data_IF_013377113530
#
_entry.id   IF_013377113530
#
_cell.length_a   1.000
_cell.length_b   1.000
_cell.length_c   1.000
_cell.angle_alpha   90.00
_cell.angle_beta   90.00
_cell.angle_gamma   90.00
#
_symmetry.space_group_name_H-M   'P 1'
#
loop_
_entity.id
_entity.type
_entity.pdbx_description
1 polymer ?
#
# COMPACT_ATOMS: atom_id res chain seq x y z
N UNK A 1 -16.98 26.27 5.04
CA UNK A 1 -16.19 24.76 4.62
C UNK A 1 -16.86 23.91 5.54
N UNK A 2 -16.92 22.53 5.01
CA UNK A 2 -17.24 21.42 5.68
C UNK A 2 -16.89 20.36 6.14
N UNK A 3 -16.26 20.29 7.28
CA UNK A 3 -15.22 18.86 7.54
C UNK A 3 -15.94 17.94 7.77
N UNK A 4 -17.04 17.34 6.89
CA UNK A 4 -17.90 15.84 8.03
C UNK A 4 -17.47 15.17 6.57
N UNK A 5 -17.50 14.30 6.36
CA UNK A 5 -17.63 12.71 5.05
C UNK A 5 -19.07 12.90 4.48
N UNK A 6 -18.75 12.74 3.55
CA UNK A 6 -20.44 12.67 2.58
C UNK A 6 -20.97 11.17 2.79
N UNK A 7 -21.79 10.73 2.33
CA UNK A 7 -22.45 9.41 2.42
C UNK A 7 -21.72 8.17 1.40
N UNK A 8 -20.79 8.42 0.54
CA UNK A 8 -19.94 7.15 0.07
C UNK A 8 -19.41 7.34 0.93
N UNK A 9 -18.53 8.31 1.53
CA UNK A 9 -16.92 8.19 1.97
C UNK A 9 -17.30 7.31 3.51
N UNK A 10 -18.28 7.67 4.03
CA UNK A 10 -19.10 6.81 5.35
C UNK A 10 -19.42 5.49 4.67
N UNK A 11 -20.17 5.22 3.98
CA UNK A 11 -20.26 3.71 3.28
C UNK A 11 -19.14 2.94 3.37
N UNK A 12 -18.05 3.81 2.81
CA UNK A 12 -16.90 2.90 2.30
C UNK A 12 -16.33 2.69 3.45
N UNK A 13 -16.22 3.16 4.57
CA UNK A 13 -15.57 3.48 5.76
C UNK A 13 -15.99 2.45 6.53
N UNK A 14 -17.73 2.31 6.69
CA UNK A 14 -18.17 0.74 7.40
C UNK A 14 -17.86 -0.66 6.62
N UNK A 15 -17.88 -0.45 5.37
CA UNK A 15 -17.96 -1.26 4.73
C UNK A 15 -16.18 -2.24 4.83
N UNK A 16 -15.15 -0.99 5.18
CA UNK A 16 -13.85 -1.64 4.71
C UNK A 16 -13.39 -2.30 6.61
N UNK A 17 -13.76 -1.13 7.35
CA UNK A 17 -14.29 -1.75 9.07
C UNK A 17 -14.82 -2.87 8.99
N UNK A 18 -15.56 -3.10 8.69
CA UNK A 18 -16.56 -4.48 8.49
C UNK A 18 -15.42 -5.73 8.11
N UNK A 19 -15.24 -5.42 7.16
CA UNK A 19 -14.26 -6.80 6.47
C UNK A 19 -12.88 -6.91 7.10
N UNK A 20 -12.73 -5.77 7.83
CA UNK A 20 -11.22 -6.13 8.47
C UNK A 20 -11.66 -6.60 9.52
N UNK A 21 -12.96 -6.52 10.54
CA UNK A 21 -13.16 -7.07 11.52
C UNK A 21 -13.46 -9.06 11.33
N UNK A 22 -14.40 -8.81 10.02
CA UNK A 22 -14.50 -10.23 10.06
C UNK A 22 -13.72 -11.34 8.69
N UNK A 23 -13.41 -10.61 8.00
CA UNK A 23 -12.53 -11.53 6.95
C UNK A 23 -11.01 -11.21 7.37
N UNK A 24 -10.40 -10.52 8.22
CA UNK A 24 -9.04 -10.62 8.38
C UNK A 24 -8.24 -11.59 9.69
N UNK A 25 -7.68 -12.91 9.53
CA UNK A 25 -7.65 -13.69 10.65
C UNK A 25 -6.85 -12.80 11.45
N UNK A 26 -7.46 -13.79 13.24
CA UNK A 26 -6.81 -12.82 14.23
C UNK A 26 -5.80 -13.47 15.14
N UNK A 27 -5.07 -14.39 14.55
CA UNK A 27 -4.23 -15.82 15.36
C UNK A 27 -2.99 -14.67 15.36
N UNK A 28 -2.84 -13.58 15.89
CA UNK A 28 -1.67 -12.43 15.62
C UNK A 28 -0.79 -13.17 16.58
N UNK A 29 -1.11 -13.30 17.76
CA UNK A 29 0.01 -13.48 18.91
C UNK A 29 0.85 -14.55 18.52
N UNK A 30 0.10 -15.88 18.10
CA UNK A 30 0.84 -17.02 17.10
C UNK A 30 1.77 -16.85 16.37
N UNK A 31 1.27 -15.56 15.08
CA UNK A 31 2.33 -15.60 13.80
C UNK A 31 2.98 -14.46 14.20
N UNK A 32 2.67 -13.56 15.22
CA UNK A 32 4.08 -12.34 15.57
C UNK A 32 5.06 -13.24 16.28
N UNK A 33 4.67 -13.98 16.84
CA UNK A 33 5.95 -15.41 17.99
C UNK A 33 6.89 -15.72 16.90
N UNK A 34 5.91 -16.69 15.77
CA UNK A 34 6.67 -16.94 14.88
C UNK A 34 7.22 -16.11 13.39
N UNK A 35 7.49 -14.63 13.64
CA UNK A 35 7.85 -13.93 12.21
C UNK A 35 6.52 -14.54 10.84
N UNK A 36 5.15 -14.55 11.02
CA UNK A 36 4.74 -15.47 10.11
C UNK A 36 3.86 -14.14 9.38
N UNK A 37 4.02 -13.99 8.67
CA UNK A 37 3.75 -12.76 7.41
C UNK A 37 2.53 -13.77 6.90
N UNK A 38 0.98 -13.46 7.22
CA UNK A 38 0.33 -14.11 6.49
C UNK A 38 -0.53 -13.56 4.97
N UNK A 39 -0.25 -14.23 4.08
CA UNK A 39 -0.30 -14.27 2.62
C UNK A 39 -1.71 -14.02 2.01
N UNK A 40 -2.90 -14.24 2.73
CA UNK A 40 -4.43 -15.02 2.80
C UNK A 40 -4.92 -13.73 2.98
N UNK A 41 -4.81 -13.22 4.26
CA UNK A 41 -5.00 -11.38 4.57
C UNK A 41 -3.99 -10.44 3.67
N UNK A 42 -3.26 -10.73 3.15
CA UNK A 42 -2.51 -9.78 1.98
C UNK A 42 -3.74 -9.95 1.11
N UNK A 43 -3.79 -11.32 0.36
CA UNK A 43 -4.79 -11.26 -0.66
C UNK A 43 -5.94 -10.78 -0.18
N UNK A 44 -6.79 -11.19 0.81
CA UNK A 44 -8.07 -10.62 1.01
C UNK A 44 -7.95 -8.96 1.07
N UNK A 45 -7.26 -8.44 1.00
CA UNK A 45 -6.98 -7.01 1.19
C UNK A 45 -7.00 -6.49 -0.30
N UNK A 46 -5.99 -6.87 -0.92
CA UNK A 46 -6.02 -6.88 -2.46
C UNK A 46 -7.68 -6.90 -3.26
N UNK A 47 -8.03 -8.49 -2.95
CA UNK A 47 -9.25 -8.63 -3.44
C UNK A 47 -10.38 -7.92 -3.31
N UNK A 48 -10.60 -7.26 -2.13
CA UNK A 48 -11.38 -6.01 -1.25
C UNK A 48 -11.42 -4.67 -2.15
N UNK A 49 -9.62 -4.67 -2.83
CA UNK A 49 -9.57 -3.65 -3.53
C UNK A 49 -8.63 -2.55 -2.79
N UNK A 50 -8.47 -2.81 -1.83
CA UNK A 50 -7.93 -1.62 -1.14
C UNK A 50 -6.55 -0.82 -1.63
N UNK A 51 -5.82 -1.86 -2.23
CA UNK A 51 -4.54 -1.43 -2.45
C UNK A 51 -4.45 -0.85 -3.57
N UNK A 52 -5.78 -0.80 -4.40
CA UNK A 52 -5.93 0.00 -5.59
C UNK A 52 -6.52 1.42 -5.57
N UNK A 53 -7.32 1.71 -4.57
CA UNK A 53 -8.22 2.73 -3.74
C UNK A 53 -8.21 4.06 -4.48
N UNK A 54 -6.90 5.08 -4.49
CA UNK A 54 -6.59 5.92 -5.00
C UNK A 54 -5.71 5.91 -6.31
N UNK A 55 -5.41 5.15 -6.99
CA UNK A 55 -4.98 4.99 -8.36
C UNK A 55 -6.24 4.88 -9.48
N UNK A 56 -5.98 5.38 -11.10
CA UNK A 56 -6.78 5.27 -11.34
C UNK A 56 -7.34 4.17 -12.07
N UNK A 57 -8.62 4.00 -12.62
CA UNK A 57 -9.42 2.69 -13.30
C UNK A 57 -8.02 1.53 -14.42
N UNK A 58 -7.29 2.64 -15.26
CA UNK A 58 -6.95 2.64 -16.21
C UNK A 58 -5.26 1.52 -15.62
N UNK A 59 -5.20 1.44 -14.65
CA UNK A 59 -4.15 0.48 -13.73
C UNK A 59 -5.04 -0.69 -13.07
N UNK A 60 -6.08 -1.07 -13.14
CA UNK A 60 -7.16 -1.46 -12.16
C UNK A 60 -7.47 -1.35 -10.34
N UNK A 61 -7.30 0.55 -10.53
CA UNK A 61 -7.34 1.14 -9.24
C UNK A 61 -9.00 1.51 -9.28
N UNK A 62 -9.06 2.08 -8.24
CA UNK A 62 -10.57 2.66 -8.02
C UNK A 62 -10.87 4.58 -8.08
N UNK A 63 -10.04 5.23 -8.64
CA UNK A 63 -9.65 6.80 -8.59
C UNK A 63 -10.10 7.15 -7.28
N UNK A 64 -10.12 6.86 -6.09
CA UNK A 64 -10.71 7.62 -4.89
C UNK A 64 -9.67 8.62 -5.20
N UNK A 65 -10.45 10.11 -4.22
CA UNK A 65 -9.68 10.58 -3.99
C UNK A 65 -8.51 10.44 -2.63
N UNK A 66 -7.55 11.03 -2.64
CA UNK A 66 -6.54 10.59 -1.55
C UNK A 66 -7.09 11.03 -0.20
N UNK A 67 -7.97 11.89 0.33
CA UNK A 67 -8.64 12.12 1.31
C UNK A 67 -9.21 10.74 2.03
N UNK A 68 -10.39 10.37 0.59
CA UNK A 68 -11.13 9.28 0.74
C UNK A 68 -10.41 8.01 1.24
N UNK A 69 -9.05 8.23 0.60
CA UNK A 69 -8.13 6.37 0.50
C UNK A 69 -7.98 6.57 2.01
N UNK A 70 -7.19 7.84 2.33
CA UNK A 70 -6.94 7.69 3.93
C UNK A 70 -7.70 7.24 5.08
N UNK A 71 -9.22 7.83 4.85
CA UNK A 71 -10.38 7.85 5.32
C UNK A 71 -10.57 5.90 5.80
N UNK A 72 -10.69 5.43 4.31
CA UNK A 72 -10.53 4.13 4.16
C UNK A 72 -9.76 3.48 5.12
N UNK A 73 -8.26 3.87 5.01
CA UNK A 73 -7.31 2.71 5.61
C UNK A 73 -7.35 3.34 7.20
N UNK A 74 -8.07 4.44 7.52
CA UNK A 74 -8.21 4.34 8.89
C UNK A 74 -9.38 3.43 8.95
N UNK A 75 -10.53 3.04 8.43
CA UNK A 75 -11.25 1.97 8.73
C UNK A 75 -10.69 0.62 9.25
N UNK A 76 -9.75 0.64 7.78
CA UNK A 76 -9.02 -0.82 8.35
C UNK A 76 -7.73 -0.54 9.42
N UNK A 77 -7.03 0.11 9.73
CA UNK A 77 -6.52 0.28 10.95
C UNK A 77 -7.52 0.14 11.92
N UNK A 78 -8.21 0.33 12.23
CA UNK A 78 -8.99 0.38 12.87
C UNK A 78 -9.98 -0.70 13.53
N UNK A 79 -10.45 -1.13 12.45
CA UNK A 79 -10.94 -2.82 12.64
C UNK A 79 -9.89 -3.65 12.65
N UNK A 80 -8.86 -3.58 12.02
CA UNK A 80 -7.29 -4.89 12.13
C UNK A 80 -6.71 -4.77 13.39
N UNK A 81 -6.52 -5.96 14.11
CA UNK A 81 -5.47 -5.49 15.08
C UNK A 81 -4.14 -6.04 14.56
N UNK A 82 -3.56 -6.40 13.53
CA UNK A 82 -2.19 -6.37 12.88
C UNK A 82 -2.11 -5.33 12.37
N UNK A 83 -0.83 -4.62 13.05
CA UNK A 83 -0.50 -3.44 12.85
C UNK A 83 0.54 -3.69 11.22
N UNK A 84 1.37 -4.89 12.32
CA UNK A 84 2.30 -4.97 10.38
C UNK A 84 1.72 -5.49 9.18
N UNK A 85 0.34 -5.70 9.06
CA UNK A 85 -0.26 -5.60 8.10
C UNK A 85 -0.40 -4.27 7.20
N UNK A 86 -0.99 -4.06 8.23
CA UNK A 86 -1.40 -2.31 8.13
C UNK A 86 -0.28 -1.55 7.69
N UNK A 87 0.34 -1.53 7.94
CA UNK A 87 1.61 -0.52 8.03
C UNK A 87 2.26 -1.23 6.27
N UNK A 88 2.39 -2.34 6.12
CA UNK A 88 2.85 -3.18 4.75
C UNK A 88 2.10 -2.47 3.63
N UNK A 89 0.53 -2.72 3.86
CA UNK A 89 -0.60 -2.19 2.87
C UNK A 89 -0.23 -0.39 2.89
N UNK A 90 0.16 0.58 3.82
CA UNK A 90 0.30 1.62 3.60
C UNK A 90 1.59 1.86 3.09
N UNK A 91 2.58 1.08 3.24
CA UNK A 91 3.99 1.37 2.48
C UNK A 91 4.01 0.83 1.21
N UNK A 92 3.31 0.04 0.85
CA UNK A 92 3.37 -0.45 -0.67
C UNK A 92 2.45 0.77 -1.31
N UNK A 93 1.48 0.75 -0.86
CA UNK A 93 0.72 2.47 -1.45
C UNK A 93 1.47 3.63 -1.89
N UNK A 94 2.02 4.00 -0.77
CA UNK A 94 2.50 5.71 -0.47
C UNK A 94 4.42 5.53 -0.84
N UNK A 95 4.38 4.52 -0.45
CA UNK A 95 5.98 4.32 -0.81
C UNK A 95 6.38 3.73 -2.39
N UNK A 96 5.63 3.03 -2.70
CA UNK A 96 5.93 1.94 -3.87
C UNK A 96 5.11 2.32 -4.81
N UNK A 97 4.28 2.09 -4.73
CA UNK A 97 2.64 2.41 -5.70
C UNK A 97 3.07 4.44 -6.06
N UNK A 98 2.65 4.75 -5.99
CA UNK A 98 2.48 6.25 -6.10
C UNK A 98 3.92 6.80 -6.59
N UNK A 99 5.23 6.85 -5.93
CA UNK A 99 6.58 6.52 -6.73
C UNK A 99 6.24 6.78 -8.62
N UNK A 100 6.02 5.27 -8.32
CA UNK A 100 5.46 4.67 -9.78
C UNK A 100 4.87 5.56 -10.54
N UNK A 101 3.74 5.71 -9.65
CA UNK A 101 2.04 6.42 -10.88
C UNK A 101 3.19 7.36 -10.65
N UNK A 102 3.84 8.39 -10.11
CA UNK A 102 3.88 10.01 -9.95
C UNK A 102 5.07 9.92 -11.62
N UNK A 103 6.03 9.62 -11.57
CA UNK A 103 7.36 9.01 -11.71
C UNK A 103 7.90 8.32 -13.11
N UNK A 104 7.26 7.16 -12.77
CA UNK A 104 7.26 6.24 -13.71
C UNK A 104 6.92 6.50 -15.13
N UNK A 105 7.37 5.84 -16.24
CA UNK A 105 7.26 5.65 -17.45
C UNK A 105 5.89 4.97 -17.74
N UNK A 106 5.01 5.10 -18.84
CA UNK A 106 3.91 4.49 -18.65
C UNK A 106 3.87 2.91 -19.59
N UNK A 107 5.14 2.79 -19.93
CA UNK A 107 5.66 0.96 -19.28
C UNK A 107 5.84 0.66 -18.31
N UNK A 108 6.22 1.18 -17.93
CA UNK A 108 6.35 0.70 -15.98
C UNK A 108 5.24 0.79 -14.93
N UNK A 109 3.71 1.80 -15.66
CA UNK A 109 2.98 1.91 -14.70
C UNK A 109 2.33 0.73 -15.12
N UNK A 110 1.89 0.30 -16.46
CA UNK A 110 1.46 -0.69 -17.30
C UNK A 110 1.84 -2.23 -16.20
N UNK A 111 3.06 -2.06 -16.32
CA UNK A 111 3.95 -3.35 -16.16
C UNK A 111 3.89 -3.85 -14.54
N UNK A 112 3.94 -2.39 -13.31
CA UNK A 112 3.93 -2.89 -12.05
C UNK A 112 2.42 -2.83 -11.47
N UNK A 113 1.98 -1.45 -11.98
CA UNK A 113 0.59 -1.28 -10.96
C UNK A 113 -0.31 -2.22 -10.93
N UNK A 114 -1.18 -2.85 -11.98
CA UNK A 114 -1.71 -3.61 -12.12
C UNK A 114 -1.20 -5.10 -10.85
N UNK A 115 -0.15 -5.51 -10.90
CA UNK A 115 0.17 -6.53 -9.96
C UNK A 115 0.53 -6.15 -8.40
N UNK A 116 0.61 -5.17 -8.67
CA UNK A 116 0.76 -4.38 -6.97
C UNK A 116 -0.86 -3.98 -6.17
N UNK A 117 -1.83 -3.80 -7.14
CA UNK A 117 -3.20 -3.56 -6.93
C UNK A 117 -3.65 -4.71 -6.46
N UNK A 118 -3.47 -5.57 -7.77
CA UNK A 118 -3.77 -7.09 -7.28
C UNK A 118 -3.76 -8.05 -6.16
N UNK A 119 -2.31 -7.63 -5.56
CA UNK A 119 -1.37 -8.56 -4.31
C UNK A 119 -0.40 -9.34 -5.16
N UNK A 120 -0.37 -9.93 -6.27
CA UNK A 120 0.15 -10.22 -6.44
C UNK A 120 1.91 -10.41 -6.44
N UNK A 121 2.17 -8.90 -6.58
CA UNK A 121 3.48 -8.30 -6.21
C UNK A 121 3.15 -7.60 -4.89
N UNK A 122 4.20 -8.19 -3.76
CA UNK A 122 4.49 -6.95 -2.96
C UNK A 122 5.73 -6.47 -2.71
N UNK A 123 5.90 -5.42 -2.39
CA UNK A 123 7.01 -4.19 -2.69
C UNK A 123 7.34 -3.41 -1.27
N UNK A 124 8.42 -2.90 -1.48
CA UNK A 124 9.02 -2.12 -0.47
C UNK A 124 9.97 -1.47 -1.18
N UNK A 125 10.32 -0.27 0.14
CA UNK A 125 11.69 0.73 -0.17
C UNK A 125 12.50 0.81 0.29
N UNK A 126 14.02 0.74 -0.50
CA UNK A 126 15.11 1.04 0.32
C UNK A 126 15.90 2.29 0.93
N UNK A 127 15.13 2.92 1.33
CA UNK A 127 15.45 4.23 1.05
C UNK A 127 16.76 4.74 2.56
N UNK A 128 16.90 4.11 3.45
CA UNK A 128 17.75 4.26 4.34
C UNK A 128 19.20 3.84 3.94
N UNK A 129 20.03 4.52 4.25
CA UNK A 129 21.79 4.38 3.56
C UNK A 129 22.48 4.40 5.12
N UNK A 130 23.91 4.18 5.78
CA UNK A 130 24.40 3.69 6.58
C UNK A 130 24.72 5.27 7.03
N UNK A 131 24.42 6.38 6.03
CA UNK A 131 24.59 7.48 6.39
C UNK A 131 23.79 8.76 6.78
N UNK A 132 22.67 8.10 5.62
CA UNK A 132 21.18 8.76 5.71
C UNK A 132 20.05 8.04 6.24
N UNK A 133 19.48 8.52 7.53
CA UNK A 133 17.98 8.14 7.93
C UNK A 133 17.01 8.88 7.55
N UNK A 134 16.94 9.72 8.77
CA UNK A 134 15.78 10.92 8.89
C UNK A 134 15.98 11.66 7.82
N UNK A 135 17.85 12.32 7.12
CA UNK A 135 17.82 13.29 6.20
C UNK A 135 17.82 12.92 5.30
N UNK A 136 16.71 11.73 4.52
CA UNK A 136 16.27 11.34 3.40
C UNK A 136 16.80 12.10 2.16
N UNK A 137 17.04 13.44 2.26
CA UNK A 137 18.22 14.41 1.19
C UNK A 137 19.31 14.12 0.88
N UNK A 138 19.97 13.20 2.08
CA UNK A 138 21.25 13.12 2.08
C UNK A 138 21.47 11.91 1.52
N UNK A 139 21.38 11.03 0.68
CA UNK A 139 21.25 9.98 -0.27
C UNK A 139 22.42 10.35 -1.04
N UNK A 140 22.85 8.69 -0.94
CA UNK A 140 24.35 9.15 -1.60
C UNK A 140 24.45 7.88 -2.68
N UNK A 141 23.26 7.01 -2.73
CA UNK A 141 23.23 6.02 -3.66
C UNK A 141 23.36 6.59 -4.80
N UNK A 142 24.01 5.90 -5.85
CA UNK A 142 23.82 6.30 -7.70
C UNK A 142 23.72 4.95 -8.30
N UNK A 143 22.90 5.36 -9.60
CA UNK A 143 22.11 4.38 -10.02
C UNK A 143 23.70 4.25 -11.27
N UNK A 144 24.11 3.87 -11.75
CA UNK A 144 25.00 4.17 -13.62
C UNK A 144 24.13 2.54 -14.07
N UNK A 145 23.73 3.68 -15.24
CA UNK A 145 23.64 2.57 -16.29
C UNK A 145 24.48 1.55 -16.97
N UNK A 146 24.86 0.02 -16.94
CA UNK A 146 25.73 -0.98 -17.77
C UNK A 146 24.51 -1.26 -18.87
N UNK A 147 25.79 -2.20 -19.72
CA UNK A 147 24.68 -3.54 -20.12
C UNK A 147 24.14 -4.46 -19.59
N UNK A 148 22.90 -4.31 -19.86
CA UNK A 148 22.00 -5.77 -18.89
C UNK A 148 21.58 -4.73 -17.94
N UNK A 149 21.78 -3.90 -17.29
CA UNK A 149 20.70 -3.09 -16.03
C UNK A 149 21.53 -1.91 -15.73
N UNK A 150 21.73 -1.89 -14.25
CA UNK A 150 22.08 -0.93 -13.44
C UNK A 150 23.38 -1.24 -12.65
N UNK A 151 24.31 -0.01 -11.62
CA UNK A 151 25.04 -0.92 -11.16
C UNK A 151 24.53 0.17 -10.06
N UNK A 152 24.44 -0.50 -8.86
CA UNK A 152 24.25 0.51 -7.34
C UNK A 152 25.76 0.88 -6.77
#
# INVERSE_FOLDING_TARGET
MEFGWNSEQETLWNEIYAFAQQDIKRDLIERDHHSIFLDENWQAIADKGILGLYLPEAYGGSAKSVVTTVHALEALGYGCPDNGLTLAVNGQMWTVQEPIFKFGTEAQKQRYLPKLIDGTYKAGDGVTEADAGSDAFSLQTTATKVEGGYLL
#
